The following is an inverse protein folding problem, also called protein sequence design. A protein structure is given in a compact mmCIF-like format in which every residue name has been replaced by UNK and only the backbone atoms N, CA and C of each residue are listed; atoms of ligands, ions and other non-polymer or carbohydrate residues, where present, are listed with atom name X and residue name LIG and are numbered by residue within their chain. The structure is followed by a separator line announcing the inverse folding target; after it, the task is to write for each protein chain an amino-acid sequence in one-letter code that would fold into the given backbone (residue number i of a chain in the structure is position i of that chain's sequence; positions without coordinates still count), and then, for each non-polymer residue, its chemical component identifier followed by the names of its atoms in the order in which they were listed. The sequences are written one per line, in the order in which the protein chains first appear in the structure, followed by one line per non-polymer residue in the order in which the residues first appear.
data_IF_974777674880
#
_entry.id   IF_974777674880
#
_cell.length_a   1.000
_cell.length_b   1.000
_cell.length_c   1.000
_cell.angle_alpha   90.00
_cell.angle_beta   90.00
_cell.angle_gamma   90.00
#
_symmetry.space_group_name_H-M   'P 1'
#
loop_
_entity.id
_entity.type
_entity.pdbx_description
1 polymer ?
#
# COMPACT_ATOMS: atom_id res chain seq x y z
N UNK A 1 -8.01 13.05 14.04
CA UNK A 1 -8.85 12.15 12.79
C UNK A 1 -9.75 12.55 11.82
N UNK A 2 -9.02 12.69 10.72
CA UNK A 2 -10.48 12.82 9.40
C UNK A 2 -11.43 12.34 9.35
N UNK A 3 -12.22 12.51 9.61
CA UNK A 3 -14.02 12.18 9.41
C UNK A 3 -14.22 11.57 8.21
N UNK A 4 -14.50 10.43 7.73
CA UNK A 4 -14.89 9.03 6.71
C UNK A 4 -16.07 10.07 5.65
N UNK A 5 -15.96 10.42 4.48
CA UNK A 5 -17.04 10.54 4.13
C UNK A 5 -18.17 10.11 3.82
N UNK A 6 -19.06 10.03 3.97
CA UNK A 6 -20.78 9.70 3.94
C UNK A 6 -21.43 10.28 2.93
N UNK A 7 -22.21 9.48 1.92
CA UNK A 7 -22.69 10.49 0.71
C UNK A 7 -24.13 9.27 0.54
N UNK A 8 -24.94 9.65 0.98
CA UNK A 8 -26.68 8.98 1.03
C UNK A 8 -26.51 8.28 -0.50
N UNK A 9 -27.05 7.25 -0.38
CA UNK A 9 -27.22 6.46 -1.55
C UNK A 9 -25.80 6.21 -3.10
N UNK A 10 -24.69 6.80 -1.88
CA UNK A 10 -23.46 6.61 -2.81
C UNK A 10 -22.07 6.08 -2.42
N UNK A 11 -21.90 5.98 -1.18
CA UNK A 11 -20.34 5.69 -0.37
C UNK A 11 -21.04 6.15 1.09
N UNK A 12 -21.01 5.19 1.76
CA UNK A 12 -21.02 5.14 3.31
C UNK A 12 -19.47 4.66 4.22
N UNK A 13 -19.12 5.56 5.10
CA UNK A 13 -18.28 5.29 6.23
C UNK A 13 -17.96 3.69 6.25
N UNK A 14 -19.05 2.73 6.17
CA UNK A 14 -18.77 1.26 7.03
C UNK A 14 -18.17 0.56 5.60
N UNK A 15 -18.45 1.18 4.27
CA UNK A 15 -17.91 0.76 2.95
C UNK A 15 -16.48 1.28 2.84
N UNK A 16 -16.04 2.08 3.25
CA UNK A 16 -14.95 2.60 3.27
C UNK A 16 -14.00 1.37 4.58
N UNK A 17 -14.01 1.54 5.26
CA UNK A 17 -13.89 0.64 6.52
C UNK A 17 -13.92 -0.88 5.94
N UNK A 18 -15.25 -1.54 5.22
CA UNK A 18 -15.35 -2.94 4.56
C UNK A 18 -14.08 -3.18 3.80
N UNK A 19 -13.83 -1.86 3.11
CA UNK A 19 -12.68 -2.17 1.84
C UNK A 19 -11.19 -2.18 2.96
N UNK A 20 -11.39 -1.26 3.77
CA UNK A 20 -9.99 -1.06 4.39
C UNK A 20 -9.07 -2.56 4.75
N UNK A 21 -10.83 -3.02 5.76
CA UNK A 21 -10.38 -5.19 6.03
C UNK A 21 -10.13 -5.54 5.91
N UNK A 22 -10.75 -5.73 3.97
CA UNK A 22 -10.36 -6.39 3.22
C UNK A 22 -9.31 -6.34 2.45
N UNK A 23 -8.60 -5.09 2.33
CA UNK A 23 -6.82 -4.86 2.16
C UNK A 23 -5.93 -5.39 3.75
N UNK A 24 -6.42 -4.98 4.56
CA UNK A 24 -6.08 -5.63 5.82
C UNK A 24 -5.64 -7.11 5.56
N UNK A 25 -6.61 -7.91 5.36
CA UNK A 25 -6.57 -9.23 4.49
C UNK A 25 -5.67 -9.97 4.19
N UNK A 26 -5.53 -8.84 2.93
CA UNK A 26 -4.58 -8.83 1.92
C UNK A 26 -2.81 -8.96 2.21
N UNK A 27 -2.81 -8.03 3.31
CA UNK A 27 -1.52 -7.71 3.69
C UNK A 27 -0.82 -8.74 4.36
N UNK A 28 0.37 -9.04 3.93
CA UNK A 28 1.27 -10.15 4.00
C UNK A 28 2.11 -9.69 5.70
N UNK A 29 2.89 -10.78 6.25
CA UNK A 29 3.60 -10.26 7.95
C UNK A 29 5.15 -9.46 6.98
N UNK A 30 4.91 -9.61 5.97
CA UNK A 30 6.57 -8.65 5.68
C UNK A 30 5.71 -6.98 5.47
N UNK A 31 4.38 -6.66 5.26
CA UNK A 31 3.91 -5.86 5.69
C UNK A 31 3.40 -5.18 3.96
N UNK A 32 3.64 -5.98 3.00
CA UNK A 32 3.55 -6.13 1.52
C UNK A 32 2.26 -5.93 1.28
N UNK A 33 1.35 -5.41 0.92
CA UNK A 33 -0.32 -5.65 0.27
C UNK A 33 0.13 -6.21 -1.38
N UNK A 34 -0.45 -7.04 -1.58
CA UNK A 34 -0.62 -7.29 -3.13
C UNK A 34 -1.87 -6.93 -3.88
N UNK A 35 -1.68 -7.11 -4.89
CA UNK A 35 -2.91 -6.87 -5.98
C UNK A 35 -3.96 -7.62 -5.73
N UNK A 36 -3.52 -8.58 -5.69
CA UNK A 36 -4.73 -9.44 -5.53
C UNK A 36 -4.03 -11.40 -4.56
N UNK A 37 -5.00 -11.63 -3.80
CA UNK A 37 -3.73 -13.16 -2.79
C UNK A 37 -3.30 -13.46 -4.32
N UNK A 38 -2.24 -13.64 -3.46
CA UNK A 38 -0.63 -14.25 -4.19
C UNK A 38 0.12 -13.73 -5.51
N UNK A 39 -0.48 -12.27 -5.43
CA UNK A 39 -0.13 -11.56 -6.87
C UNK A 39 0.94 -10.91 -6.28
N UNK A 40 1.32 -9.92 -7.35
CA UNK A 40 2.17 -8.80 -6.93
C UNK A 40 2.17 -7.64 -6.32
N UNK A 41 3.18 -6.72 -6.36
CA UNK A 41 3.11 -5.70 -5.45
C UNK A 41 3.52 -4.62 -6.37
N UNK A 42 3.41 -3.49 -6.73
CA UNK A 42 4.22 -2.40 -6.98
C UNK A 42 3.84 -0.92 -5.98
N UNK A 43 5.13 0.02 -5.92
CA UNK A 43 5.57 0.19 -4.89
C UNK A 43 4.13 1.83 -5.12
N UNK A 44 3.77 1.84 -5.93
CA UNK A 44 3.13 3.27 -6.12
C UNK A 44 1.78 3.19 -5.87
N UNK A 45 1.03 1.70 -6.23
CA UNK A 45 -0.41 1.51 -6.05
C UNK A 45 -0.27 1.04 -4.35
N UNK A 46 1.03 0.25 -3.71
CA UNK A 46 0.82 0.03 -2.40
C UNK A 46 1.03 1.51 -1.58
N UNK A 47 1.81 2.17 -1.72
CA UNK A 47 1.24 3.55 -1.18
C UNK A 47 0.85 4.21 -0.72
N UNK A 48 -0.60 4.45 -2.10
CA UNK A 48 -1.79 5.14 -2.30
C UNK A 48 -2.79 3.75 -1.01
N UNK A 49 -2.48 1.81 -0.93
CA UNK A 49 -3.28 1.83 -0.25
C UNK A 49 -2.82 1.98 1.04
N UNK A 50 -1.60 2.27 1.19
CA UNK A 50 -1.16 2.28 2.71
C UNK A 50 -1.79 3.92 3.46
N UNK A 51 -1.68 4.50 2.26
CA UNK A 51 -2.01 5.68 3.01
C UNK A 51 -4.05 5.74 3.03
N UNK A 52 -4.55 5.05 2.30
CA UNK A 52 -5.78 5.09 2.36
C UNK A 52 -6.23 3.74 4.05
N UNK A 53 -5.21 3.26 4.24
CA UNK A 53 -5.16 2.37 5.64
C UNK A 53 -5.41 3.22 6.42
N UNK A 54 -4.24 4.17 5.93
CA UNK A 54 -4.22 5.52 7.69
C UNK A 54 -5.19 6.16 7.41
N UNK A 55 -5.84 6.58 6.41
CA UNK A 55 -7.23 7.42 6.40
C UNK A 55 -8.57 6.92 6.88
N UNK A 56 -8.34 5.48 6.90
CA UNK A 56 -9.83 4.33 7.11
C UNK A 56 -9.40 4.51 8.60
N UNK A 57 -8.27 4.96 9.62
CA UNK A 57 -8.58 4.43 11.13
C UNK A 57 -7.31 3.13 11.09
N UNK A 58 -6.96 2.49 10.02
CA UNK A 58 -5.85 0.70 10.26
C UNK A 58 -4.65 1.45 10.68
N UNK A 59 -4.49 1.97 11.35
CA UNK A 59 -3.03 2.61 11.68
C UNK A 59 -1.80 1.63 11.43
N UNK A 60 -1.77 0.48 12.13
CA UNK A 60 -0.98 -0.37 12.61
C UNK A 60 -0.84 -1.06 11.18
N UNK A 61 -1.56 -1.07 10.36
CA UNK A 61 -1.40 -2.03 9.33
C UNK A 61 -0.65 -1.02 8.14
N UNK A 62 -0.88 0.45 7.97
CA UNK A 62 -0.52 1.74 7.33
C UNK A 62 1.05 1.62 8.30
N UNK A 63 1.43 1.60 8.80
CA UNK A 63 2.70 1.66 9.56
C UNK A 63 3.73 0.21 8.82
N UNK A 64 2.86 -1.08 9.03
CA UNK A 64 3.65 -2.09 8.54
C UNK A 64 3.90 -1.78 7.11
N UNK A 65 2.89 -1.60 5.87
CA UNK A 65 2.85 -0.87 4.69
C UNK A 65 4.18 0.01 4.55
N UNK A 66 3.84 1.07 5.79
CA UNK A 66 5.43 2.13 5.20
C UNK A 66 6.79 1.38 5.37
N UNK A 67 6.44 0.12 6.93
CA UNK A 67 8.36 0.14 7.12
C UNK A 67 8.57 -0.31 5.96
N UNK A 68 7.35 -1.72 5.02
CA UNK A 68 7.94 -2.44 4.18
C UNK A 68 8.55 -1.47 2.92
N UNK A 69 7.97 -1.23 2.31
CA UNK A 69 8.83 0.26 1.77
C UNK A 69 10.20 0.66 2.11
N UNK A 70 10.45 0.91 3.03
CA UNK A 70 11.93 1.34 3.75
C UNK A 70 12.57 0.26 3.49
N UNK A 71 12.11 -1.09 3.97
CA UNK A 71 12.73 -2.14 4.27
C UNK A 71 13.67 -2.67 2.26
N UNK A 72 12.57 -2.33 1.66
CA UNK A 72 12.83 -2.77 0.13
C UNK A 72 13.49 -1.88 -0.67
N UNK A 73 13.59 -0.76 0.31
CA UNK A 73 14.26 0.61 -0.73
C UNK A 73 16.06 0.41 -0.56
N UNK A 74 16.04 0.43 -2.53
CA UNK A 74 17.33 1.05 -3.09
C UNK A 74 18.46 1.42 -2.16
N UNK A 75 19.59 1.39 -2.36
CA UNK A 75 20.83 1.83 -1.80
C UNK A 75 20.91 3.36 -2.40
N UNK A 76 20.34 2.96 -3.22
CA UNK A 76 20.41 4.89 -4.36
C UNK A 76 18.96 5.38 -4.20
N UNK A 77 18.48 4.81 -3.19
CA UNK A 77 17.10 5.45 -2.54
C UNK A 77 15.98 4.89 -3.67
N UNK A 78 16.11 4.10 -4.37
CA UNK A 78 14.66 4.00 -5.35
C UNK A 78 13.92 2.71 -5.52
N UNK A 79 13.08 2.16 -5.90
CA UNK A 79 12.22 1.10 -6.09
C UNK A 79 12.11 0.67 -7.29
N UNK A 80 12.33 -1.03 -7.21
CA UNK A 80 11.95 -2.01 -8.32
C UNK A 80 10.40 -1.65 -9.03
N UNK A 81 9.95 -2.01 -9.87
CA UNK A 81 8.81 -1.77 -10.53
C UNK A 81 7.61 -3.03 -10.04
N UNK A 82 7.98 -4.08 -9.98
CA UNK A 82 6.97 -4.95 -9.22
C UNK A 82 8.19 -6.18 -8.36
N UNK A 83 7.03 -6.59 -7.30
CA UNK A 83 7.58 -7.64 -6.26
C UNK A 83 6.70 -8.66 -6.21
N UNK A 84 7.21 -9.71 -5.58
CA UNK A 84 6.49 -11.04 -5.33
C UNK A 84 6.57 -11.00 -4.13
N UNK A 85 5.53 -12.12 -3.05
CA UNK A 85 5.01 -12.00 -2.23
C UNK A 85 5.92 -12.93 -1.11
N UNK A 86 7.03 -13.59 -2.10
CA UNK A 86 8.12 -14.58 -1.64
C UNK A 86 9.87 -13.41 -1.12
N UNK A 87 9.31 -12.07 -1.89
CA UNK A 87 10.17 -10.90 -1.46
C UNK A 87 11.06 -10.99 -2.85
N UNK A 88 10.71 -11.94 -3.85
CA UNK A 88 11.64 -11.69 -5.15
C UNK A 88 11.43 -10.63 -6.14
N UNK A 89 12.12 -9.81 -6.84
CA UNK A 89 11.84 -8.73 -7.60
C UNK A 89 11.02 -9.65 -8.97
N UNK A 90 9.85 -9.16 -9.13
CA UNK A 90 9.24 -9.99 -10.76
C UNK A 90 9.96 -8.89 -11.70
N UNK A 91 9.70 -7.91 -11.81
CA UNK A 91 10.39 -6.74 -12.55
C UNK A 91 11.65 -5.74 -11.93
N UNK A 92 12.61 -5.88 -13.07
CA UNK A 92 13.97 -5.29 -12.24
C UNK A 92 14.08 -4.19 -13.30
N UNK A 93 12.64 -3.16 -13.20
CA UNK A 93 13.11 -1.69 -14.37
C UNK A 93 12.76 -1.08 -12.88
N UNK A 94 13.43 0.58 -13.39
CA UNK A 94 13.24 1.83 -12.59
C UNK A 94 12.05 2.54 -13.02
N UNK A 95 11.34 3.30 -12.56
CA UNK A 95 10.41 4.03 -13.28
C UNK A 95 10.11 5.31 -11.96
N UNK A 96 10.16 6.53 -12.35
CA UNK A 96 10.80 7.87 -12.39
C UNK A 96 9.20 8.21 -11.35
N UNK A 97 8.32 7.63 -12.02
CA UNK A 97 6.64 8.06 -11.66
C UNK A 97 6.51 7.12 -10.28
N UNK A 98 6.78 6.07 -10.45
CA UNK A 98 6.90 5.01 -9.11
C UNK A 98 8.03 5.90 -7.96
N UNK A 99 9.00 6.09 -8.13
CA UNK A 99 9.88 6.34 -6.69
C UNK A 99 9.42 7.80 -6.49
N UNK A 100 8.71 8.47 -7.40
CA UNK A 100 8.71 10.02 -6.73
C UNK A 100 7.22 10.08 -6.37
N UNK A 101 6.36 9.07 -6.44
CA UNK A 101 5.14 9.25 -6.15
C UNK A 101 4.78 8.56 -4.56
N UNK A 102 6.24 7.52 -4.30
CA UNK A 102 6.38 6.75 -2.91
C UNK A 102 6.53 8.44 -1.32
N UNK A 103 6.92 9.22 -2.26
CA UNK A 103 7.39 10.28 -1.13
C UNK A 103 6.09 11.37 -1.39
N UNK A 104 4.67 10.84 -1.37
CA UNK A 104 3.99 11.73 -1.45
C UNK A 104 2.97 10.74 -0.32
N UNK A 105 3.44 9.78 -0.01
CA UNK A 105 2.60 9.00 1.10
C UNK A 105 3.51 9.37 2.62
N UNK A 106 5.19 9.22 2.23
CA UNK A 106 6.03 9.20 3.58
C UNK A 106 6.14 10.28 4.54
#
# INVERSE_FOLDING_TARGET
MPQLPDIEGVLSAEDIVETAEWITSLQLDTGMIPWFPGGHCDPWNHVETTMALDVAGFHAAAERGYEWLVDIQRDDGSWWNYYLPDGSVEEAKLDTNVCAYIATGI
#
